data_IF_506523169664
#
_entry.id   IF_506523169664
#
_cell.length_a   1.000
_cell.length_b   1.000
_cell.length_c   1.000
_cell.angle_alpha   90.00
_cell.angle_beta   90.00
_cell.angle_gamma   90.00
#
_symmetry.space_group_name_H-M   'P 1'
#
loop_
_entity.id
_entity.type
_entity.pdbx_description
1 polymer ?
#
# COMPACT_ATOMS: atom_id res chain seq x y z
N UNK A 1 -29.92 19.85 -4.69
CA UNK A 1 -29.38 19.33 -3.14
C UNK A 1 -27.99 20.04 -2.74
N UNK A 2 -28.36 20.71 -1.64
CA UNK A 2 -27.22 21.51 -1.15
C UNK A 2 -26.84 22.01 0.73
N UNK A 3 -25.61 21.96 0.80
CA UNK A 3 -25.25 21.59 2.08
C UNK A 3 -26.27 22.16 3.50
N UNK A 4 -26.79 23.43 3.39
CA UNK A 4 -27.50 24.57 3.90
C UNK A 4 -28.63 24.88 3.06
N UNK A 5 -29.04 24.47 2.43
CA UNK A 5 -30.40 24.99 1.41
C UNK A 5 -30.41 26.07 0.34
N UNK A 6 -29.43 26.25 0.16
CA UNK A 6 -29.03 27.66 -1.01
C UNK A 6 -29.35 27.01 -2.07
N UNK A 7 -30.07 28.40 -3.10
CA UNK A 7 -30.10 28.18 -4.46
C UNK A 7 -28.85 27.92 -5.25
N UNK A 8 -29.06 26.31 -5.91
CA UNK A 8 -28.04 27.16 -7.50
C UNK A 8 -27.60 28.40 -7.54
N UNK A 9 -26.58 28.61 -8.46
CA UNK A 9 -26.57 29.23 -9.07
C UNK A 9 -27.14 29.79 -10.53
N UNK A 10 -27.48 31.18 -11.05
CA UNK A 10 -27.84 30.94 -12.11
C UNK A 10 -27.39 30.32 -13.25
N UNK A 11 -26.06 30.19 -12.99
CA UNK A 11 -25.35 29.46 -13.85
C UNK A 11 -25.88 27.73 -14.29
N UNK A 12 -25.92 28.00 -12.97
CA UNK A 12 -25.93 25.78 -12.97
C UNK A 12 -27.26 25.78 -13.02
N UNK A 13 -28.34 26.95 -13.03
CA UNK A 13 -29.46 26.34 -13.93
C UNK A 13 -29.56 26.80 -15.04
N UNK A 14 -29.24 27.22 -15.84
CA UNK A 14 -28.94 27.53 -17.25
C UNK A 14 -29.27 26.10 -18.13
N UNK A 15 -30.53 26.40 -18.83
CA UNK A 15 -30.54 24.64 -19.77
C UNK A 15 -31.19 23.97 -18.91
N UNK A 16 -31.84 24.06 -17.33
CA UNK A 16 -32.94 23.14 -17.37
C UNK A 16 -34.34 23.38 -17.51
N UNK A 17 -35.30 23.08 -18.27
CA UNK A 17 -36.38 22.77 -18.60
C UNK A 17 -37.37 23.62 -17.56
N UNK A 18 -36.88 22.72 -16.56
CA UNK A 18 -38.03 23.63 -15.54
C UNK A 18 -37.44 24.24 -14.24
N UNK A 19 -36.85 25.44 -14.65
CA UNK A 19 -36.40 26.42 -13.52
C UNK A 19 -36.61 26.97 -12.60
N UNK A 20 -38.62 27.09 -12.81
CA UNK A 20 -39.55 27.65 -11.92
C UNK A 20 -40.05 26.59 -11.19
N UNK A 21 -39.90 25.34 -11.06
CA UNK A 21 -40.15 24.38 -10.13
C UNK A 21 -39.15 23.45 -9.38
N UNK A 22 -37.70 24.18 -9.23
CA UNK A 22 -37.05 23.53 -8.70
C UNK A 22 -36.86 24.02 -7.01
N UNK A 23 -37.03 22.22 -6.21
CA UNK A 23 -37.36 22.20 -4.82
C UNK A 23 -35.97 21.96 -5.05
N UNK A 24 -35.26 22.89 -3.69
CA UNK A 24 -34.27 23.19 -3.23
C UNK A 24 -34.31 21.75 -1.57
N UNK A 25 -33.29 21.37 -1.86
CA UNK A 25 -33.34 19.78 -0.51
C UNK A 25 -31.88 20.46 0.21
N UNK A 26 -31.98 20.39 1.51
CA UNK A 26 -31.06 20.94 2.41
C UNK A 26 -30.41 19.69 2.91
N UNK A 27 -29.11 19.20 2.94
CA UNK A 27 -28.40 18.28 4.08
C UNK A 27 -28.92 18.83 5.34
N UNK A 28 -28.62 19.72 5.73
CA UNK A 28 -28.95 20.41 7.24
C UNK A 28 -30.61 20.32 8.01
N UNK A 29 -31.69 21.31 7.17
CA UNK A 29 -32.57 20.85 7.01
C UNK A 29 -33.82 20.25 7.04
N UNK A 30 -33.48 19.01 5.86
CA UNK A 30 -34.23 18.01 4.99
C UNK A 30 -33.74 16.88 5.63
N UNK A 31 -32.18 16.23 4.93
CA UNK A 31 -31.69 14.77 5.34
C UNK A 31 -31.82 14.39 6.85
N UNK A 32 -30.75 15.43 7.63
CA UNK A 32 -30.26 15.45 9.14
C UNK A 32 -31.57 15.14 10.06
N UNK A 33 -32.76 15.69 9.57
CA UNK A 33 -33.62 15.43 10.23
C UNK A 33 -34.33 14.05 10.32
N UNK A 34 -34.32 13.51 8.98
CA UNK A 34 -35.07 12.47 8.36
C UNK A 34 -34.31 11.58 8.63
N UNK A 35 -32.81 11.34 9.04
CA UNK A 35 -32.14 10.47 9.45
C UNK A 35 -31.98 10.24 10.66
N UNK A 36 -32.44 10.94 11.30
CA UNK A 36 -32.70 11.08 12.94
C UNK A 36 -33.76 10.36 12.90
N UNK A 37 -34.90 11.15 12.41
CA UNK A 37 -36.30 10.26 12.63
C UNK A 37 -36.04 8.42 12.35
N UNK A 38 -35.13 8.41 11.45
CA UNK A 38 -34.77 7.04 10.65
C UNK A 38 -34.11 6.49 11.94
N UNK A 39 -33.46 6.99 12.70
CA UNK A 39 -32.52 6.40 13.61
C UNK A 39 -33.24 6.21 15.02
N UNK A 40 -34.32 6.89 15.24
CA UNK A 40 -35.04 6.39 16.32
C UNK A 40 -35.90 4.83 15.82
N UNK A 41 -36.59 4.81 14.66
CA UNK A 41 -37.52 3.78 14.23
C UNK A 41 -36.36 2.54 14.26
N UNK A 42 -34.97 2.57 14.21
CA UNK A 42 -34.00 1.65 14.28
C UNK A 42 -33.21 1.26 15.12
N UNK A 43 -33.59 2.08 16.42
CA UNK A 43 -32.69 1.96 17.38
C UNK A 43 -31.97 1.17 17.73
N UNK A 44 -33.04 0.00 17.86
CA UNK A 44 -32.84 -1.55 18.65
C UNK A 44 -31.87 -2.10 17.30
N UNK A 45 -32.09 -2.24 16.10
CA UNK A 45 -31.71 -2.82 14.91
C UNK A 45 -30.33 -2.35 15.25
N UNK A 46 -29.18 -3.27 15.30
CA UNK A 46 -27.98 -2.47 15.67
C UNK A 46 -27.01 -2.73 14.17
N UNK A 47 -27.26 -3.07 13.08
CA UNK A 47 -26.48 -2.66 12.08
C UNK A 47 -27.07 -1.78 11.18
N UNK A 48 -28.26 -1.53 11.26
CA UNK A 48 -28.92 -0.34 10.74
C UNK A 48 -28.65 1.10 11.20
N UNK A 49 -28.80 0.95 12.82
CA UNK A 49 -28.62 2.21 13.30
C UNK A 49 -27.24 2.56 13.70
N UNK A 50 -26.32 1.67 14.01
CA UNK A 50 -24.84 2.16 13.43
C UNK A 50 -25.09 2.49 11.95
N UNK A 51 -25.01 2.38 11.11
CA UNK A 51 -24.91 2.97 9.30
C UNK A 51 -25.24 4.09 9.60
N UNK A 52 -26.82 4.64 10.06
CA UNK A 52 -27.23 6.02 10.18
C UNK A 52 -26.41 6.64 11.25
N UNK A 53 -26.04 6.49 11.86
CA UNK A 53 -25.45 6.93 12.91
C UNK A 53 -23.89 7.80 12.21
N UNK A 54 -23.72 6.27 11.18
CA UNK A 54 -22.35 6.99 10.15
C UNK A 54 -22.63 8.15 9.83
N UNK A 55 -23.95 8.24 8.88
CA UNK A 55 -24.77 9.07 8.29
C UNK A 55 -24.82 10.13 8.28
N UNK A 56 -25.22 10.09 9.50
CA UNK A 56 -25.49 11.92 10.35
C UNK A 56 -24.16 12.02 10.48
N UNK A 57 -23.42 11.68 10.78
CA UNK A 57 -22.18 11.65 11.39
C UNK A 57 -21.24 12.62 10.32
N UNK A 58 -21.49 12.17 9.70
CA UNK A 58 -20.55 12.49 8.03
C UNK A 58 -21.43 14.10 7.58
N UNK A 59 -22.40 13.73 7.68
CA UNK A 59 -23.64 14.96 7.24
C UNK A 59 -23.05 16.51 8.49
N UNK A 60 -23.03 15.87 9.20
CA UNK A 60 -22.80 17.04 10.26
C UNK A 60 -21.53 17.64 10.28
N UNK A 61 -20.61 16.74 9.90
CA UNK A 61 -19.07 17.54 9.38
C UNK A 61 -19.15 18.12 8.47
N UNK A 62 -19.87 17.68 7.09
CA UNK A 62 -19.85 18.73 5.92
C UNK A 62 -20.50 19.81 6.20
N UNK A 63 -21.32 19.80 7.19
CA UNK A 63 -22.02 20.80 7.02
C UNK A 63 -21.44 22.24 8.04
N UNK A 64 -20.61 21.50 9.27
CA UNK A 64 -20.25 22.60 10.67
C UNK A 64 -19.01 23.16 9.88
N UNK A 65 -18.28 22.81 8.59
CA UNK A 65 -17.05 23.26 7.74
C UNK A 65 -15.56 22.85 8.85
N UNK A 66 -15.55 23.17 10.61
CA UNK A 66 -15.30 22.42 11.48
C UNK A 66 -15.10 21.80 12.54
N UNK A 67 -15.62 20.68 12.82
CA UNK A 67 -16.09 20.81 14.56
C UNK A 67 -16.07 19.06 14.62
N UNK A 68 -16.48 17.79 14.15
CA UNK A 68 -16.12 17.06 14.86
C UNK A 68 -15.16 15.93 14.12
N UNK A 69 -14.57 16.20 15.83
CA UNK A 69 -13.14 14.70 15.04
C UNK A 69 -13.50 13.82 15.05
N UNK A 70 -13.84 12.63 14.03
CA UNK A 70 -14.45 11.04 13.70
C UNK A 70 -14.49 10.50 15.30
N UNK A 71 -12.87 10.56 15.83
CA UNK A 71 -13.19 10.35 17.27
C UNK A 71 -14.35 10.25 18.56
N UNK A 72 -14.58 11.62 18.05
CA UNK A 72 -15.73 11.98 19.02
C UNK A 72 -17.46 11.18 18.49
N UNK A 73 -17.20 10.33 17.99
CA UNK A 73 -18.27 9.37 17.08
C UNK A 73 -18.17 8.58 18.01
N UNK A 74 -17.31 7.80 18.88
CA UNK A 74 -16.99 6.97 19.63
C UNK A 74 -17.46 7.00 21.17
N UNK A 75 -18.85 7.61 21.08
CA UNK A 75 -19.63 7.08 22.20
C UNK A 75 -19.84 6.19 23.48
N UNK A 76 -19.22 5.08 22.93
CA UNK A 76 -18.95 4.00 23.29
C UNK A 76 -18.62 2.50 22.77
N UNK A 77 -18.29 1.30 23.45
CA UNK A 77 -17.73 0.11 23.09
C UNK A 77 -18.36 0.17 21.63
N UNK A 78 -20.08 0.14 21.24
CA UNK A 78 -20.57 -0.20 20.23
C UNK A 78 -20.22 0.82 18.67
N UNK A 79 -20.28 1.74 19.19
CA UNK A 79 -19.52 2.61 18.11
C UNK A 79 -18.21 2.33 17.39
N UNK A 80 -17.07 2.25 18.82
CA UNK A 80 -15.92 1.35 18.39
C UNK A 80 -15.66 0.18 17.81
N UNK A 81 -16.66 -1.02 18.12
CA UNK A 81 -17.14 -2.28 17.25
C UNK A 81 -17.28 -1.86 16.13
N UNK A 82 -18.20 -0.83 15.70
CA UNK A 82 -18.50 -0.39 14.21
C UNK A 82 -17.19 -0.40 13.37
N UNK A 83 -16.41 0.90 13.60
CA UNK A 83 -15.27 1.66 13.31
C UNK A 83 -14.13 -0.14 13.19
N UNK A 84 -13.97 -0.79 14.25
CA UNK A 84 -13.52 -1.95 14.17
C UNK A 84 -13.93 -2.81 12.64
N UNK A 85 -15.33 -3.15 12.91
CA UNK A 85 -15.87 -3.78 11.68
C UNK A 85 -15.17 -3.33 10.53
N UNK A 86 -15.87 -2.03 10.11
CA UNK A 86 -14.80 -1.51 8.87
C UNK A 86 -13.85 -1.53 8.25
N UNK A 87 -13.34 -1.37 9.50
CA UNK A 87 -11.76 -1.35 9.28
C UNK A 87 -11.06 -3.37 9.11
N UNK A 88 -11.39 -4.25 10.04
CA UNK A 88 -11.06 -5.56 9.44
C UNK A 88 -11.79 -6.21 8.94
N UNK A 89 -12.90 -5.68 8.28
CA UNK A 89 -14.28 -6.85 8.01
C UNK A 89 -14.04 -5.99 6.15
N UNK A 90 -13.88 -5.09 6.25
CA UNK A 90 -14.00 -3.96 4.71
C UNK A 90 -13.03 -3.96 4.22
N UNK A 91 -11.99 -2.47 4.90
CA UNK A 91 -11.15 -1.93 4.22
C UNK A 91 -9.60 -2.85 4.02
N UNK A 92 -9.32 -3.38 5.42
CA UNK A 92 -8.12 -4.56 5.69
C UNK A 92 -8.11 -5.25 4.10
N UNK A 93 -8.91 -6.11 3.99
CA UNK A 93 -9.34 -7.02 3.10
C UNK A 93 -9.14 -6.24 1.50
N UNK A 94 -9.11 -5.38 1.62
CA UNK A 94 -9.48 -4.58 -0.01
C UNK A 94 -8.15 -3.73 -0.30
N UNK A 95 -7.29 -3.37 0.99
CA UNK A 95 -5.88 -2.79 1.11
C UNK A 95 -4.53 -4.34 0.79
N UNK A 96 -5.48 -5.44 1.00
CA UNK A 96 -4.80 -6.77 0.71
C UNK A 96 -5.01 -7.26 -1.22
N UNK A 97 -6.34 -6.83 -1.28
CA UNK A 97 -6.45 -7.16 -2.64
C UNK A 97 -5.59 -6.17 -3.77
N UNK A 98 -5.42 -4.87 -3.33
CA UNK A 98 -4.62 -3.60 -3.59
C UNK A 98 -3.01 -3.69 -3.58
N UNK A 99 -2.61 -4.46 -2.68
CA UNK A 99 -1.10 -4.92 -1.99
C UNK A 99 -0.84 -5.47 -3.39
N UNK A 100 -1.60 -6.90 -3.33
CA UNK A 100 -1.36 -8.02 -4.35
C UNK A 100 -1.50 -7.74 -5.57
N UNK A 101 -2.47 -6.56 -6.43
CA UNK A 101 -2.26 -6.29 -7.41
C UNK A 101 -0.92 -5.31 -7.89
N UNK A 102 -0.70 -4.54 -6.94
CA UNK A 102 0.41 -3.72 -7.13
C UNK A 102 1.81 -4.79 -7.69
N UNK A 103 1.87 -5.45 -6.31
CA UNK A 103 2.67 -6.07 -6.50
C UNK A 103 2.96 -7.04 -7.95
N UNK A 104 2.14 -7.81 -8.43
CA UNK A 104 1.62 -8.52 -9.63
C UNK A 104 1.92 -7.55 -10.73
N UNK A 105 1.54 -6.42 -10.86
CA UNK A 105 1.91 -5.53 -11.77
C UNK A 105 2.93 -4.88 -12.34
N UNK A 106 3.25 -4.29 -10.78
CA UNK A 106 5.25 -3.85 -11.05
C UNK A 106 5.93 -4.64 -10.75
N UNK A 107 5.49 -5.86 -10.80
CA UNK A 107 6.88 -7.15 -11.50
C UNK A 107 6.42 -7.67 -12.38
N UNK A 108 5.81 -7.68 -13.36
CA UNK A 108 4.86 -7.82 -14.61
C UNK A 108 5.82 -6.66 -15.64
N UNK A 109 5.57 -5.54 -15.31
CA UNK A 109 6.30 -4.10 -15.45
C UNK A 109 7.41 -4.27 -15.75
N UNK A 110 8.19 -4.86 -14.53
CA UNK A 110 9.72 -4.44 -14.39
C UNK A 110 10.50 -5.60 -15.27
N UNK A 111 9.85 -6.88 -15.60
CA UNK A 111 10.23 -8.15 -15.76
C UNK A 111 10.12 -7.92 -17.67
N UNK A 112 9.05 -7.06 -18.29
CA UNK A 112 9.35 -6.82 -19.38
C UNK A 112 10.49 -5.85 -19.86
N UNK A 113 10.62 -4.97 -19.01
CA UNK A 113 11.76 -4.18 -19.15
C UNK A 113 13.31 -4.19 -19.10
N UNK A 114 13.79 -5.30 -18.25
CA UNK A 114 14.96 -6.15 -17.94
C UNK A 114 15.09 -7.84 -18.42
N UNK A 115 16.23 -7.35 -19.86
CA UNK A 115 16.41 -8.74 -20.01
C UNK A 115 17.34 -9.14 -19.05
N UNK A 116 17.02 -10.93 -19.50
CA UNK A 116 18.40 -11.64 -18.69
C UNK A 116 18.43 -11.55 -17.07
N UNK A 117 17.03 -11.29 -16.58
CA UNK A 117 17.20 -11.19 -14.94
C UNK A 117 16.43 -12.51 -14.74
N UNK A 118 16.30 -13.38 -13.87
CA UNK A 118 15.15 -14.42 -13.44
C UNK A 118 14.16 -13.59 -12.38
N UNK A 119 12.58 -13.74 -13.02
CA UNK A 119 12.22 -13.13 -12.31
C UNK A 119 11.13 -14.04 -11.71
N UNK A 120 10.55 -14.55 -10.37
CA UNK A 120 10.12 -15.21 -9.68
C UNK A 120 8.78 -14.75 -9.02
N UNK A 121 7.52 -14.84 -9.23
CA UNK A 121 5.97 -14.10 -7.82
C UNK A 121 6.39 -15.28 -6.78
N UNK A 122 7.00 -15.20 -5.49
CA UNK A 122 6.71 -15.63 -4.27
C UNK A 122 5.85 -15.15 -3.49
N UNK A 123 5.65 -16.28 -2.57
CA UNK A 123 4.77 -15.78 -1.27
C UNK A 123 6.26 -15.87 -0.13
N UNK A 124 6.04 -14.49 0.83
CA UNK A 124 6.88 -14.94 1.87
C UNK A 124 6.25 -16.23 3.04
N UNK A 125 6.59 -17.49 3.01
CA UNK A 125 6.26 -18.38 3.82
C UNK A 125 5.70 -17.41 5.31
N UNK A 126 6.73 -16.81 5.67
CA UNK A 126 6.21 -16.34 7.39
C UNK A 126 4.59 -15.87 7.52
N UNK A 127 4.55 -14.59 6.40
CA UNK A 127 3.69 -13.85 6.36
C UNK A 127 2.08 -13.92 5.11
N UNK A 128 2.70 -15.37 4.46
CA UNK A 128 1.65 -15.59 3.36
C UNK A 128 1.33 -14.32 2.96
N UNK A 129 2.38 -13.55 2.10
CA UNK A 129 2.22 -12.26 1.54
C UNK A 129 3.09 -12.27 0.19
N UNK A 130 2.51 -11.86 -0.84
CA UNK A 130 3.12 -11.86 -2.48
C UNK A 130 4.42 -10.98 -2.28
N UNK A 131 5.76 -11.73 -3.00
CA UNK A 131 6.68 -11.34 -3.22
C UNK A 131 7.44 -11.01 -4.49
N UNK A 132 8.04 -10.05 -4.82
CA UNK A 132 8.46 -10.16 -6.35
C UNK A 132 10.34 -9.97 -6.48
N UNK A 133 10.46 -11.28 -6.81
CA UNK A 133 12.24 -11.44 -6.67
C UNK A 133 12.76 -11.33 -7.89
N UNK A 134 13.99 -11.10 -8.42
CA UNK A 134 14.84 -10.80 -9.14
C UNK A 134 16.11 -11.23 -8.84
N UNK A 135 16.75 -12.67 -9.09
CA UNK A 135 17.65 -13.05 -9.12
C UNK A 135 18.79 -12.40 -10.08
N UNK A 136 19.82 -11.90 -9.50
CA UNK A 136 20.49 -11.16 -10.34
C UNK A 136 21.81 -11.63 -10.86
N UNK A 137 22.26 -12.77 -9.47
CA UNK A 137 23.67 -13.49 -9.81
C UNK A 137 23.08 -15.38 -9.31
N UNK A 138 24.32 -15.99 -9.67
CA UNK A 138 24.46 -17.28 -8.77
C UNK A 138 25.46 -18.18 -8.89
N UNK A 139 26.00 -18.75 -7.92
CA UNK A 139 27.48 -19.18 -7.61
C UNK A 139 26.86 -21.07 -7.30
N UNK A 140 27.33 -21.58 -7.57
CA UNK A 140 27.60 -23.00 -7.40
C UNK A 140 28.62 -23.70 -6.83
N UNK A 141 28.55 -24.41 -5.29
CA UNK A 141 29.35 -24.76 -4.91
C UNK A 141 29.01 -26.17 -4.10
N UNK A 142 29.97 -27.01 -4.34
CA UNK A 142 29.39 -28.60 -3.77
C UNK A 142 28.03 -29.24 -4.07
N UNK A 143 27.46 -28.74 -5.49
CA UNK A 143 26.45 -29.29 -5.68
C UNK A 143 24.89 -28.29 -5.22
N UNK A 144 25.48 -27.33 -4.91
CA UNK A 144 24.68 -26.28 -3.70
C UNK A 144 24.69 -24.87 -4.70
N UNK A 145 23.27 -24.39 -5.05
CA UNK A 145 23.39 -22.88 -5.87
C UNK A 145 22.58 -21.49 -4.85
N UNK A 146 23.50 -20.87 -4.88
CA UNK A 146 23.47 -19.88 -4.19
C UNK A 146 23.49 -18.80 -4.92
N UNK A 147 22.14 -18.06 -4.81
CA UNK A 147 21.48 -16.78 -5.57
C UNK A 147 21.98 -15.34 -4.62
N UNK A 148 22.29 -14.39 -5.31
CA UNK A 148 21.94 -12.82 -5.25
C UNK A 148 20.40 -12.46 -5.70
N UNK A 149 19.48 -11.80 -5.01
CA UNK A 149 18.38 -11.55 -5.07
C UNK A 149 18.37 -10.04 -4.82
N UNK A 150 17.27 -8.75 -5.63
CA UNK A 150 16.57 -8.19 -5.27
C UNK A 150 15.41 -8.27 -5.42
N UNK A 151 15.00 -8.52 -4.27
CA UNK A 151 12.98 -8.70 -3.75
C UNK A 151 12.49 -6.81 -3.59
N UNK A 152 10.91 -7.32 -3.61
CA UNK A 152 10.08 -6.58 -3.18
C UNK A 152 9.00 -7.35 -2.68
N UNK A 153 8.85 -6.43 -1.31
CA UNK A 153 8.07 -7.15 -0.70
C UNK A 153 7.24 -6.19 0.56
N UNK A 154 6.03 -6.34 1.25
CA UNK A 154 5.93 -5.47 2.84
C UNK A 154 6.32 -6.11 3.75
N UNK A 155 6.92 -5.30 4.33
CA UNK A 155 7.65 -5.64 5.95
C UNK A 155 6.42 -6.20 7.17
N UNK A 156 7.38 -6.53 8.35
CA UNK A 156 5.68 -6.80 8.93
C UNK A 156 4.74 -5.50 9.37
N UNK A 157 4.88 -4.81 9.10
CA UNK A 157 3.94 -3.36 9.43
C UNK A 157 3.06 -2.90 7.87
N UNK A 158 3.40 -3.40 6.39
CA UNK A 158 2.97 -3.35 5.67
C UNK A 158 3.60 -2.22 4.82
N UNK A 159 4.48 -2.12 5.22
CA UNK A 159 5.57 -0.91 4.17
C UNK A 159 6.01 -1.98 2.98
N UNK A 160 6.24 -1.41 1.93
CA UNK A 160 6.74 -1.72 0.71
C UNK A 160 8.09 -1.27 0.97
N UNK A 161 8.97 -2.48 1.27
CA UNK A 161 10.79 -2.52 1.56
C UNK A 161 11.06 -2.90 -0.47
N UNK A 162 12.24 -2.61 -1.14
CA UNK A 162 13.16 -3.13 -1.56
C UNK A 162 14.64 -3.82 -0.80
N UNK A 163 15.19 -5.10 -1.19
CA UNK A 163 15.60 -5.92 -0.29
C UNK A 163 16.62 -6.75 -1.29
N UNK A 164 17.88 -6.30 -0.10
CA UNK A 164 19.19 -7.77 -0.83
C UNK A 164 19.27 -8.73 -0.56
N UNK A 165 19.26 -9.40 -0.98
CA UNK A 165 19.45 -11.27 -0.28
C UNK A 165 19.93 -12.64 -0.65
N UNK A 166 20.19 -12.87 0.09
CA UNK A 166 20.97 -14.75 -0.37
C UNK A 166 19.93 -15.71 -0.05
N UNK A 167 20.25 -16.41 -0.81
CA UNK A 167 19.42 -18.11 -0.98
C UNK A 167 19.82 -18.77 -1.75
N UNK A 168 19.94 -19.75 -0.86
CA UNK A 168 20.20 -21.29 -0.87
C UNK A 168 18.98 -21.88 -1.45
N UNK A 169 19.09 -22.29 -2.93
CA UNK A 169 18.30 -22.73 -3.78
C UNK A 169 18.50 -24.53 -3.83
N UNK A 170 17.17 -24.96 -3.82
CA UNK A 170 17.08 -26.38 -3.73
C UNK A 170 16.79 -27.15 -4.77
N UNK A 171 16.86 -27.33 -5.93
CA UNK A 171 16.45 -27.61 -6.98
C UNK A 171 15.56 -29.32 -7.24
N UNK A 172 15.49 -29.38 -6.10
CA UNK A 172 14.32 -30.65 -5.78
C UNK A 172 13.05 -30.12 -5.53
N UNK A 173 13.60 -29.56 -4.73
CA UNK A 173 12.12 -28.58 -4.11
C UNK A 173 11.64 -27.48 -4.90
N UNK A 174 12.35 -26.99 -5.81
CA UNK A 174 12.31 -25.69 -6.21
C UNK A 174 11.79 -24.34 -5.28
N UNK A 175 12.94 -24.79 -3.95
CA UNK A 175 12.51 -24.02 -2.81
C UNK A 175 14.16 -23.03 -2.86
N UNK A 176 13.59 -21.88 -2.27
CA UNK A 176 14.49 -20.79 -2.06
C UNK A 176 14.78 -20.56 -0.02
N UNK A 177 15.56 -20.93 0.39
CA UNK A 177 16.11 -20.61 1.58
C UNK A 177 16.47 -19.31 1.88
N UNK A 178 15.98 -18.60 2.65
CA UNK A 178 16.88 -17.62 3.23
C UNK A 178 18.07 -17.36 3.53
N UNK A 179 19.21 -16.54 3.42
CA UNK A 179 20.29 -16.79 3.84
C UNK A 179 21.54 -15.28 4.75
N UNK A 180 21.46 -15.56 6.03
CA UNK A 180 22.32 -14.07 6.42
C UNK A 180 23.66 -13.85 5.98
N UNK A 181 23.28 -12.71 6.23
CA UNK A 181 24.75 -12.16 5.16
C UNK A 181 26.28 -12.75 5.84
N UNK A 182 26.15 -12.82 7.26
CA UNK A 182 27.01 -13.83 7.76
C UNK A 182 27.78 -15.03 7.26
N UNK A 183 26.45 -15.87 7.16
CA UNK A 183 27.04 -16.96 6.56
C UNK A 183 27.09 -17.05 5.17
N UNK A 184 26.81 -16.07 4.19
CA UNK A 184 26.99 -16.07 2.80
C UNK A 184 28.86 -15.88 3.06
N UNK A 185 29.02 -14.80 3.76
CA UNK A 185 30.31 -14.23 3.52
C UNK A 185 31.60 -15.55 4.39
N UNK A 186 30.85 -16.40 4.89
CA UNK A 186 31.77 -17.88 5.21
C UNK A 186 31.71 -19.12 4.19
N UNK A 187 30.54 -18.83 3.28
CA UNK A 187 30.62 -19.63 2.27
C UNK A 187 31.19 -19.43 1.03
N UNK A 188 31.20 -18.23 0.35
CA UNK A 188 32.06 -17.50 -0.51
C UNK A 188 32.52 -16.31 -0.60
N UNK A 189 33.78 -15.51 0.24
CA UNK A 189 33.95 -14.06 0.49
C UNK A 189 34.08 -13.21 -0.59
N UNK A 190 34.38 -13.62 -1.82
CA UNK A 190 34.24 -13.03 -3.08
C UNK A 190 32.83 -12.70 -3.43
N UNK A 191 32.07 -13.54 -3.82
CA UNK A 191 30.49 -13.23 -4.37
C UNK A 191 29.90 -12.39 -3.04
N UNK A 192 30.21 -12.84 -1.46
CA UNK A 192 29.75 -11.85 -0.91
C UNK A 192 30.48 -10.22 -0.85
N UNK A 193 31.68 -10.33 -1.25
CA UNK A 193 32.52 -8.61 -1.07
C UNK A 193 31.99 -8.28 -2.14
N UNK A 194 31.87 -9.02 -3.43
CA UNK A 194 31.42 -8.30 -4.98
C UNK A 194 29.70 -7.56 -4.47
N UNK A 195 28.85 -8.23 -4.05
CA UNK A 195 27.56 -7.88 -4.15
C UNK A 195 27.18 -6.90 -3.14
N UNK A 196 28.25 -7.52 -1.68
CA UNK A 196 28.05 -6.11 -0.44
C UNK A 196 28.44 -5.11 -0.90
N UNK A 197 29.43 -4.97 -1.63
CA UNK A 197 30.75 -3.54 -2.33
C UNK A 197 29.08 -2.88 -3.52
N UNK A 198 28.67 -3.53 -3.88
CA UNK A 198 27.49 -3.25 -5.45
C UNK A 198 26.72 -2.24 -4.54
N UNK A 199 26.12 -2.73 -3.55
CA UNK A 199 25.07 -2.77 -2.55
C UNK A 199 25.72 -0.93 -2.30
N UNK A 200 26.76 -0.73 -1.38
CA UNK A 200 27.24 0.15 -0.59
C UNK A 200 27.40 1.27 -1.82
N UNK A 201 27.73 1.09 -2.99
CA UNK A 201 28.05 1.97 -4.05
C UNK A 201 26.47 2.50 -4.73
N UNK A 202 25.47 1.48 -4.35
CA UNK A 202 24.04 1.91 -5.02
C UNK A 202 23.77 2.92 -3.98
N UNK A 203 23.60 2.49 -3.47
CA UNK A 203 23.15 3.60 -1.56
C UNK A 203 23.73 4.94 -1.83
N UNK A 204 24.99 4.69 -2.31
CA UNK A 204 25.26 6.52 -2.60
C UNK A 204 24.48 6.85 -3.66
N UNK A 205 24.82 6.05 -4.77
CA UNK A 205 23.88 6.72 -6.08
C UNK A 205 22.70 7.35 -5.95
N UNK A 206 21.71 6.34 -5.48
CA UNK A 206 20.39 6.67 -5.09
C UNK A 206 20.09 7.43 -3.98
N UNK A 207 20.97 7.89 -3.66
CA UNK A 207 21.06 8.93 -2.07
C UNK A 207 19.86 7.64 -0.89
N UNK A 208 19.87 6.46 -0.85
CA UNK A 208 19.07 6.05 0.21
C UNK A 208 19.29 6.34 1.46
N UNK A 209 18.49 7.24 2.24
CA UNK A 209 18.58 7.73 3.43
C UNK A 209 18.61 6.72 3.99
N UNK A 210 17.21 5.83 3.66
CA UNK A 210 16.75 4.93 4.84
C UNK A 210 16.62 3.42 4.58
N UNK A 211 18.15 3.12 4.46
CA UNK A 211 18.53 1.76 4.53
C UNK A 211 18.54 1.54 6.02
N UNK A 212 17.49 0.22 6.33
CA UNK A 212 17.98 -0.61 7.31
C UNK A 212 18.96 -1.82 7.51
N UNK A 213 19.61 -2.16 7.97
CA UNK A 213 20.56 -3.42 8.52
C UNK A 213 19.89 -3.69 10.19
N UNK A 214 19.11 -5.17 9.83
CA UNK A 214 18.66 -6.15 10.74
C UNK A 214 20.30 -6.49 11.52
N UNK A 215 19.84 -7.87 12.53
CA UNK A 215 21.24 -8.32 13.36
C UNK A 215 21.47 -9.47 12.27
N UNK A 216 20.92 -9.87 11.53
CA UNK A 216 21.38 -10.88 10.59
C UNK A 216 22.28 -10.24 9.28
N UNK A 217 22.07 -8.86 9.09
CA UNK A 217 22.47 -8.56 7.89
C UNK A 217 21.77 -8.25 6.75
N UNK A 218 20.31 -8.20 6.72
CA UNK A 218 19.48 -8.00 5.81
C UNK A 218 19.56 -6.73 5.65
N UNK A 219 19.81 -6.42 4.83
CA UNK A 219 19.81 -4.94 4.13
C UNK A 219 18.45 -4.61 3.35
N UNK A 220 17.65 -3.25 3.84
CA UNK A 220 16.68 -2.95 3.14
C UNK A 220 16.37 -1.53 3.41
N UNK A 221 15.41 -0.78 1.98
CA UNK A 221 15.10 0.15 2.51
C UNK A 221 13.75 0.31 1.99
N UNK A 222 12.97 0.97 2.33
CA UNK A 222 11.05 1.48 2.31
C UNK A 222 11.51 2.44 0.97
N UNK A 223 10.45 1.71 0.07
CA UNK A 223 9.99 2.05 -1.36
C UNK A 223 9.27 3.72 -0.93
N UNK A 224 9.86 4.60 -1.40
CA UNK A 224 9.24 6.25 -0.99
C UNK A 224 9.04 6.90 -2.73
N UNK A 225 7.94 7.45 -2.66
CA UNK A 225 7.42 8.39 -3.59
C UNK A 225 8.91 9.59 -3.66
N UNK A 226 8.68 10.52 -4.91
CA UNK A 226 9.25 11.70 -4.96
C UNK A 226 10.16 12.61 -3.80
N UNK A 227 8.73 12.79 -3.05
CA UNK A 227 9.14 14.11 -1.51
C UNK A 227 9.45 12.82 -0.29
N UNK A 228 9.54 11.67 -0.67
CA UNK A 228 10.14 10.93 0.56
C UNK A 228 9.31 9.84 1.07
N UNK A 229 7.67 9.89 0.67
CA UNK A 229 6.58 9.37 1.62
C UNK A 229 6.81 8.16 1.47
N UNK A 230 7.24 6.95 1.90
CA UNK A 230 6.75 5.95 2.43
C UNK A 230 5.44 4.90 2.00
N UNK A 231 5.33 4.06 0.67
CA UNK A 231 4.09 3.10 0.46
C UNK A 231 4.17 2.36 1.63
N UNK A 232 2.89 2.98 2.14
CA UNK A 232 2.21 1.74 3.41
C UNK A 232 0.92 1.55 3.34
N UNK A 233 0.85 0.31 3.58
CA UNK A 233 -0.89 0.08 3.46
C UNK A 233 -1.66 0.07 4.55
N UNK A 234 -0.72 0.67 5.76
CA UNK A 234 -1.55 1.05 7.08
C UNK A 234 -2.11 2.38 7.44
N UNK A 235 -1.19 3.26 5.99
CA UNK A 235 -1.40 4.85 6.06
C UNK A 235 -3.23 5.30 5.28
N UNK A 236 -3.46 5.62 6.18
CA UNK A 236 -5.00 5.81 5.69
C UNK A 236 -5.37 7.56 5.96
N UNK A 237 -4.13 8.13 5.97
CA UNK A 237 -4.00 9.52 5.83
C UNK A 237 -4.83 10.29 4.58
N UNK A 238 -5.20 11.39 3.99
CA UNK A 238 -5.38 11.93 2.74
C UNK A 238 -4.29 11.71 1.37
N UNK A 239 -3.18 11.84 2.00
CA UNK A 239 -2.08 11.77 1.07
C UNK A 239 -1.52 10.36 1.05
N UNK A 240 -1.95 9.62 1.38
CA UNK A 240 -1.23 8.03 1.28
C UNK A 240 -1.34 7.28 -0.01
N UNK A 241 0.07 6.80 -0.61
CA UNK A 241 0.15 6.50 -1.53
C UNK A 241 -0.78 5.08 -1.61
N UNK A 242 -1.04 4.29 -0.59
CA UNK A 242 -1.49 2.76 -0.74
C UNK A 242 -3.53 3.15 -1.02
N UNK A 243 -3.37 4.47 -0.73
CA UNK A 243 -5.49 5.19 -0.70
C UNK A 243 -5.18 5.46 -2.43
N UNK A 244 -4.21 5.84 -2.86
CA UNK A 244 -4.33 6.13 -4.13
C UNK A 244 -3.99 5.24 -4.98
N UNK A 245 -3.89 4.04 -4.87
CA UNK A 245 -3.45 2.86 -5.93
C UNK A 245 -4.90 2.16 -5.99
N UNK A 246 -5.81 2.57 -5.16
CA UNK A 246 -7.19 2.04 -5.65
C UNK A 246 -7.56 2.49 -6.73
N UNK A 247 -7.46 4.29 -7.43
CA UNK A 247 -7.53 4.76 -8.45
C UNK A 247 -6.63 4.90 -9.28
N UNK A 248 -4.72 4.90 -9.32
CA UNK A 248 -4.26 5.30 -9.89
C UNK A 248 -2.92 4.31 -9.91
N UNK A 249 -3.64 2.80 -9.81
CA UNK A 249 -2.89 1.65 -10.03
C UNK A 249 -1.54 1.50 -10.96
N UNK A 250 -2.10 1.90 -12.36
CA UNK A 250 -1.27 1.86 -13.56
C UNK A 250 -0.14 2.65 -13.34
N UNK A 251 -0.61 4.27 -13.25
CA UNK A 251 0.41 5.44 -12.94
C UNK A 251 1.64 5.27 -11.67
N UNK A 252 0.84 4.83 -10.85
CA UNK A 252 2.27 4.08 -9.98
C UNK A 252 3.08 3.25 -9.58
N UNK A 253 2.79 1.94 -10.72
CA UNK A 253 3.36 0.97 -11.11
C UNK A 253 4.58 1.60 -12.47
N UNK A 254 3.81 2.23 -13.00
CA UNK A 254 4.70 2.49 -13.97
C UNK A 254 6.06 4.08 -13.64
N UNK A 255 5.21 4.86 -12.20
CA UNK A 255 6.30 5.55 -11.88
C UNK A 255 7.51 4.71 -11.15
N UNK A 256 7.24 3.26 -10.01
CA UNK A 256 7.63 2.65 -9.08
C UNK A 256 8.91 1.87 -9.77
N UNK A 257 8.33 1.17 -10.89
CA UNK A 257 9.09 0.28 -11.86
C UNK A 257 10.45 0.85 -12.54
N UNK A 258 9.97 2.34 -12.95
CA UNK A 258 11.33 2.77 -13.62
C UNK A 258 12.43 3.29 -12.32
N UNK A 259 11.78 3.53 -11.14
CA UNK A 259 12.92 3.66 -9.65
C UNK A 259 13.80 2.37 -9.93
N UNK A 260 13.06 1.05 -9.76
CA UNK A 260 13.64 -0.35 -9.58
C UNK A 260 14.14 -0.82 -10.58
N UNK A 261 13.61 -0.55 -12.01
CA UNK A 261 14.88 -0.69 -13.24
C UNK A 261 16.10 -0.23 -12.97
N UNK A 262 15.77 1.24 -12.81
CA UNK A 262 17.44 1.79 -12.57
C UNK A 262 18.37 0.87 -11.54
N UNK A 263 17.80 1.07 -10.68
CA UNK A 263 18.07 -0.07 -9.17
C UNK A 263 18.68 -1.49 -9.62
N UNK A 264 17.83 -2.05 -9.97
CA UNK A 264 18.26 -3.32 -11.19
C UNK A 264 19.34 -3.49 -12.02
N UNK A 265 19.56 -2.43 -13.07
CA UNK A 265 20.31 -1.87 -13.54
C UNK A 265 22.15 -1.66 -13.15
N UNK A 266 21.71 -0.84 -12.25
CA UNK A 266 22.93 -0.18 -11.55
C UNK A 266 23.99 -1.65 -10.78
N UNK A 267 22.66 -2.40 -10.57
CA UNK A 267 23.46 -3.81 -9.83
C UNK A 267 24.03 -4.34 -10.85
N UNK A 268 22.97 -4.70 -11.98
CA UNK A 268 23.95 -5.32 -13.14
C UNK A 268 25.54 -5.12 -13.77
N UNK A 269 25.49 -3.91 -13.36
CA UNK A 269 26.54 -3.33 -14.23
C UNK A 269 28.12 -3.79 -13.32
N UNK A 270 29.06 -3.71 -14.46
CA UNK A 270 29.97 -4.46 -14.11
C UNK A 270 30.73 -2.86 -13.14
#
# INVERSE_FOLDING_TARGET
>A
MTLDGHKPSNQSIEGFENKNNLKCISFKEHILPWLKECLNLVKDEKNKSSFILQYIAVIENLIEEEKYRMADLIKGSKDAKAIIFLYEKILKDKMQEILKKFLEKLGREIKKNIRGVRYKELKNEYYNRPTVNYFLDEIEIKEKIYRFNFGIEPDKEEKIVGCFEFFEYDEIDDKLYWLEFEKIKKIDKEFFSKWNEKIENLLVDFKIKNLKNDRNGYKYFYLTDKNGKVVDFKDFSENSIALSLIDNIDKEVEKFSKIIIEIIRKLKNK
#
